data_IF_443386603862
#
_entry.id   IF_443386603862
#
_cell.length_a   1.000
_cell.length_b   1.000
_cell.length_c   1.000
_cell.angle_alpha   90.00
_cell.angle_beta   90.00
_cell.angle_gamma   90.00
#
_symmetry.space_group_name_H-M   'P 1'
#
loop_
_entity.id
_entity.type
_entity.pdbx_description
1 polymer ?
#
# COMPACT_ATOMS: atom_id res chain seq x y z
N UNK A 1 -3.60 -2.26 9.25
CA UNK A 1 -4.48 -1.24 8.05
C UNK A 1 -5.57 -0.93 9.38
N UNK A 2 -6.43 -2.25 9.62
CA UNK A 2 -7.84 -2.04 10.65
C UNK A 2 -7.90 -1.24 11.42
N UNK A 3 -6.53 -0.77 12.58
CA UNK A 3 -6.20 -0.26 13.33
C UNK A 3 -6.79 1.37 13.17
N UNK A 4 -6.04 1.68 11.98
CA UNK A 4 -6.01 3.30 11.58
C UNK A 4 -7.31 3.34 11.37
N UNK A 5 -8.18 2.27 10.79
CA UNK A 5 -9.22 2.43 9.75
C UNK A 5 -10.29 2.47 11.07
N UNK A 6 -10.27 2.04 12.27
CA UNK A 6 -11.43 2.02 13.33
C UNK A 6 -10.83 2.74 14.47
N UNK A 7 -9.75 3.54 14.01
CA UNK A 7 -9.56 4.36 14.88
C UNK A 7 -9.77 6.30 14.15
N UNK A 8 -10.77 6.59 14.23
CA UNK A 8 -11.44 8.18 14.04
C UNK A 8 -10.22 9.21 13.79
N UNK A 9 -9.04 9.28 14.73
CA UNK A 9 -7.94 10.18 14.73
C UNK A 9 -7.52 10.26 13.32
N UNK A 10 -6.58 8.47 13.77
CA UNK A 10 -5.60 8.08 13.09
C UNK A 10 -6.66 7.63 11.29
N UNK A 11 -7.75 7.56 11.16
CA UNK A 11 -8.17 7.38 9.82
C UNK A 11 -8.35 8.75 9.59
N UNK A 12 -8.57 9.83 9.91
CA UNK A 12 -8.57 11.50 9.58
C UNK A 12 -7.07 11.66 9.09
N UNK A 13 -6.17 11.28 10.16
CA UNK A 13 -4.45 12.16 10.01
C UNK A 13 -4.47 11.45 8.36
N UNK A 14 -4.27 9.90 8.25
CA UNK A 14 -3.93 9.10 6.99
C UNK A 14 -4.51 9.56 5.64
N UNK A 15 -5.98 10.14 5.65
CA UNK A 15 -6.35 10.67 5.02
C UNK A 15 -6.39 12.08 4.07
N UNK A 16 -6.04 12.86 5.50
CA UNK A 16 -5.47 14.12 5.22
C UNK A 16 -4.14 14.35 4.73
N UNK A 17 -3.62 13.23 5.32
CA UNK A 17 -1.95 12.76 4.34
C UNK A 17 -1.98 12.51 3.06
N UNK A 18 -2.94 11.72 2.92
CA UNK A 18 -2.73 11.24 1.41
C UNK A 18 -3.61 12.19 0.05
N UNK A 19 -4.53 13.02 0.91
CA UNK A 19 -4.72 14.15 0.00
C UNK A 19 -4.24 15.22 -0.47
N UNK A 20 -3.20 15.43 0.01
CA UNK A 20 -1.85 16.57 -0.10
C UNK A 20 -1.47 16.25 -1.35
N UNK A 21 -1.24 17.11 -2.18
CA UNK A 21 -1.12 17.36 -3.55
C UNK A 21 0.81 17.36 -3.79
N UNK A 22 1.21 17.38 -2.67
CA UNK A 22 3.00 17.58 -2.54
C UNK A 22 3.83 16.12 -1.94
N UNK A 23 2.65 15.24 -1.59
CA UNK A 23 3.13 13.96 -0.69
C UNK A 23 3.40 12.85 -1.43
N UNK A 24 4.28 12.63 -0.93
CA UNK A 24 5.17 10.71 -1.23
C UNK A 24 4.92 9.89 -0.49
N UNK A 25 4.35 8.64 -0.56
CA UNK A 25 4.35 7.22 0.06
C UNK A 25 4.86 6.95 -0.73
N UNK A 26 5.97 5.36 0.55
CA UNK A 26 6.05 4.29 -0.28
C UNK A 26 5.59 2.87 1.18
N UNK A 27 5.04 1.77 0.47
CA UNK A 27 4.51 0.82 1.16
C UNK A 27 5.78 -0.16 0.68
N UNK A 28 6.95 -1.21 1.77
CA UNK A 28 7.55 -1.93 1.36
C UNK A 28 7.05 -3.09 2.18
N UNK A 29 6.91 -4.40 1.46
CA UNK A 29 6.60 -5.56 2.29
C UNK A 29 5.13 -5.40 2.72
N UNK A 30 5.33 -5.46 4.02
CA UNK A 30 4.45 -5.42 4.99
C UNK A 30 3.73 -3.91 5.11
N UNK A 31 4.51 -3.20 4.67
CA UNK A 31 3.57 -1.44 4.43
C UNK A 31 2.92 -1.54 3.28
N UNK A 32 2.94 -1.89 2.25
CA UNK A 32 2.49 -2.16 1.14
C UNK A 32 1.23 -2.83 1.21
N UNK A 33 0.80 -3.92 1.99
CA UNK A 33 0.14 -4.85 2.16
C UNK A 33 -0.66 -4.14 3.65
N UNK A 34 -0.22 -2.94 4.38
CA UNK A 34 -1.37 -2.20 4.92
C UNK A 34 -1.77 -1.00 4.43
N UNK A 35 -1.03 -0.50 3.38
CA UNK A 35 -1.24 0.67 2.14
C UNK A 35 -2.65 -0.20 1.53
N UNK A 36 -2.30 -1.36 0.47
CA UNK A 36 -3.44 -1.76 0.29
C UNK A 36 -4.57 -1.96 0.77
N UNK A 37 -4.74 -2.24 2.27
CA UNK A 37 -6.09 -2.34 3.02
C UNK A 37 -6.69 -1.28 3.66
N UNK A 38 -5.55 0.16 2.87
CA UNK A 38 -6.27 1.76 3.22
C UNK A 38 -6.43 1.71 2.03
N UNK A 39 -6.56 1.44 0.74
CA UNK A 39 -7.12 1.96 -0.34
C UNK A 39 -8.44 2.86 -0.27
N UNK A 40 -9.39 2.90 0.44
CA UNK A 40 -10.41 3.60 0.67
C UNK A 40 -9.88 5.02 1.14
N UNK A 41 -8.83 5.38 1.31
CA UNK A 41 -8.41 6.51 2.27
C UNK A 41 -7.19 7.11 1.33
N UNK A 42 -6.93 6.34 0.00
CA UNK A 42 -5.76 6.59 -1.14
C UNK A 42 -6.32 6.96 -2.49
N UNK A 43 -6.57 8.73 -2.81
CA UNK A 43 -7.00 8.82 -4.56
C UNK A 43 -6.09 7.50 -5.16
N UNK A 44 -7.19 7.62 -6.44
CA UNK A 44 -6.20 6.82 -7.15
C UNK A 44 -5.99 5.18 -6.83
N UNK A 45 -6.44 4.45 -5.88
CA UNK A 45 -5.62 3.14 -5.22
C UNK A 45 -7.07 2.17 -5.88
N UNK A 46 -8.01 3.09 -6.64
CA UNK A 46 -9.79 1.79 -6.26
C UNK A 46 -9.24 0.50 -6.86
N UNK A 47 -8.27 0.38 -7.96
CA UNK A 47 -7.62 -0.94 -8.72
C UNK A 47 -6.50 -1.70 -7.82
N UNK A 48 -5.94 -1.11 -6.42
CA UNK A 48 -4.83 -1.36 -6.19
C UNK A 48 -5.32 -2.80 -5.33
N UNK A 49 -4.54 -4.30 -6.16
CA UNK A 49 -5.06 -5.52 -5.63
C UNK A 49 -4.78 -5.82 -4.27
N UNK A 50 -5.15 -6.78 -3.20
CA UNK A 50 -5.04 -7.65 -2.09
C UNK A 50 -3.88 -8.74 -2.39
N UNK A 51 -3.26 -8.32 -1.54
CA UNK A 51 -1.70 -9.18 -1.06
C UNK A 51 -2.22 -10.47 -0.17
N UNK A 52 -2.20 -11.72 -0.17
CA UNK A 52 -2.76 -12.93 0.54
C UNK A 52 -1.85 -13.83 0.78
N UNK A 53 -1.77 -14.83 0.92
CA UNK A 53 -0.89 -16.20 0.96
C UNK A 53 -0.52 -16.54 -0.25
N UNK A 54 0.71 -16.77 -0.54
CA UNK A 54 1.55 -17.42 -1.70
C UNK A 54 1.16 -18.30 -2.11
N UNK A 55 0.97 -18.67 -3.07
CA UNK A 55 0.77 -19.80 -3.84
C UNK A 55 1.32 -21.76 -3.21
N UNK A 56 2.78 -20.88 -2.97
CA UNK A 56 3.42 -22.32 -2.25
C UNK A 56 3.06 -22.44 -0.99
N UNK A 57 2.46 -21.95 -0.60
CA UNK A 57 2.17 -21.87 1.21
C UNK A 57 3.10 -21.42 1.64
N UNK A 58 4.22 -21.07 1.47
CA UNK A 58 5.50 -21.04 2.36
C UNK A 58 5.96 -19.37 2.64
N UNK A 59 6.85 -19.13 3.40
CA UNK A 59 7.87 -18.05 3.21
C UNK A 59 8.40 -17.89 1.96
N UNK A 60 8.75 -16.95 1.66
CA UNK A 60 9.87 -16.86 0.41
C UNK A 60 10.80 -15.95 0.63
N UNK A 61 12.29 -16.69 1.16
CA UNK A 61 13.24 -15.75 1.16
C UNK A 61 14.17 -15.66 -0.83
N UNK A 62 13.89 -14.91 -1.33
CA UNK A 62 14.84 -14.59 -2.56
C UNK A 62 15.38 -13.76 -2.75
N UNK A 63 16.29 -13.83 -3.77
CA UNK A 63 17.01 -12.73 -4.81
C UNK A 63 16.44 -13.03 -5.77
N UNK A 64 15.42 -12.46 -6.11
CA UNK A 64 14.74 -12.38 -7.31
C UNK A 64 15.16 -11.62 -8.25
N UNK A 65 14.99 -11.70 -9.54
CA UNK A 65 15.29 -10.53 -10.65
C UNK A 65 13.75 -10.33 -10.92
N UNK A 66 13.93 -8.95 -11.13
CA UNK A 66 12.59 -8.02 -11.34
C UNK A 66 13.05 -7.32 -12.96
N UNK A 67 12.10 -6.58 -13.30
CA UNK A 67 12.07 -5.39 -14.65
C UNK A 67 11.13 -4.39 -13.97
N UNK A 68 11.62 -3.10 -14.17
CA UNK A 68 11.04 -1.85 -14.04
C UNK A 68 10.29 -1.88 -15.05
N UNK A 69 8.79 -2.00 -14.82
CA UNK A 69 7.54 -1.15 -15.69
C UNK A 69 7.52 0.16 -16.31
N UNK A 70 6.83 0.86 -17.49
CA UNK A 70 6.88 1.78 -17.22
C UNK A 70 5.18 2.25 -16.59
N UNK A 71 4.85 3.55 -15.67
CA UNK A 71 3.96 3.89 -14.85
C UNK A 71 4.13 5.40 -14.20
N UNK A 72 3.03 5.48 -13.77
CA UNK A 72 3.04 7.09 -12.98
C UNK A 72 4.06 6.97 -11.64
N UNK A 73 4.38 6.11 -11.73
CA UNK A 73 5.52 5.91 -10.25
C UNK A 73 6.16 7.25 -10.51
N UNK A 74 6.54 7.88 -9.01
CA UNK A 74 7.58 9.06 -9.03
C UNK A 74 9.10 8.01 -8.64
N UNK A 75 8.48 6.91 -8.18
CA UNK A 75 10.26 6.31 -7.46
C UNK A 75 10.40 5.31 -8.56
#
# INVERSE_FOLDING_TARGET
AKAILFNAQAREQFQAFFNREETFSLGVCNGCQMLSNLKELIPGADLWPRFVRNESERFEARFSLVEVQKSDSVF
#
